data_IF_349530441475
#
_entry.id   IF_349530441475
#
_cell.length_a   1.000
_cell.length_b   1.000
_cell.length_c   1.000
_cell.angle_alpha   90.00
_cell.angle_beta   90.00
_cell.angle_gamma   90.00
#
_symmetry.space_group_name_H-M   'P 1'
#
loop_
_entity.id
_entity.type
_entity.pdbx_description
1 polymer ?
#
# COMPACT_ATOMS: atom_id res chain seq x y z
N UNK A 1 -3.65 16.79 -7.70
CA UNK A 1 -2.47 16.57 -8.27
C UNK A 1 -1.40 17.26 -8.53
N UNK A 2 -0.20 17.14 -8.43
CA UNK A 2 1.07 18.59 -8.31
C UNK A 2 0.92 18.94 -9.74
N UNK A 3 1.71 19.97 -9.60
CA UNK A 3 2.01 20.81 -11.20
C UNK A 3 2.58 20.62 -12.05
N UNK A 4 3.17 18.99 -11.96
CA UNK A 4 3.72 18.51 -12.87
C UNK A 4 2.85 17.54 -14.25
N UNK A 5 1.70 17.09 -13.18
CA UNK A 5 -0.01 16.68 -13.99
C UNK A 5 -0.95 17.44 -14.31
N UNK A 6 -0.84 18.78 -13.98
CA UNK A 6 -1.61 19.69 -14.12
C UNK A 6 -1.70 20.44 -15.20
N UNK A 7 -2.64 20.36 -16.14
CA UNK A 7 -3.08 21.83 -17.20
C UNK A 7 -4.64 21.87 -17.04
N UNK A 8 -4.82 23.30 -17.36
CA UNK A 8 -5.84 23.51 -17.87
C UNK A 8 -6.86 23.01 -19.40
N UNK A 9 -6.35 22.59 -20.16
CA UNK A 9 -6.98 21.71 -20.94
C UNK A 9 -7.61 20.65 -20.86
N UNK A 10 -6.32 19.60 -19.78
CA UNK A 10 -6.87 18.12 -19.10
C UNK A 10 -8.05 18.51 -18.00
N UNK A 11 -7.71 19.88 -17.38
CA UNK A 11 -9.01 19.89 -16.44
C UNK A 11 -10.39 20.02 -17.05
N UNK A 12 -10.52 20.41 -18.14
CA UNK A 12 -11.73 20.71 -19.17
C UNK A 12 -11.87 19.47 -19.84
N UNK A 13 -11.17 19.08 -19.95
CA UNK A 13 -11.54 17.49 -20.88
C UNK A 13 -12.25 16.75 -19.90
N UNK A 14 -11.00 16.58 -18.60
CA UNK A 14 -11.69 15.51 -17.37
C UNK A 14 -13.54 15.50 -17.41
N UNK A 15 -13.49 17.32 -17.04
CA UNK A 15 -15.10 17.42 -16.48
C UNK A 15 -15.76 17.40 -17.70
N UNK A 16 -15.80 17.68 -19.03
CA UNK A 16 -16.67 17.32 -20.23
C UNK A 16 -16.76 16.17 -20.64
N UNK A 17 -15.84 15.50 -20.73
CA UNK A 17 -15.67 14.37 -21.58
C UNK A 17 -16.00 12.89 -20.86
N UNK A 18 -15.03 12.96 -19.48
CA UNK A 18 -14.78 11.87 -18.30
C UNK A 18 -15.77 11.89 -16.88
N UNK A 19 -16.35 13.24 -16.63
CA UNK A 19 -16.94 13.14 -15.61
C UNK A 19 -16.63 12.95 -14.18
N UNK A 20 -15.19 13.50 -14.64
CA UNK A 20 -13.70 13.49 -13.65
C UNK A 20 -13.98 14.81 -13.11
N UNK A 21 -13.28 15.05 -12.06
CA UNK A 21 -12.90 16.16 -11.01
C UNK A 21 -11.66 16.26 -10.74
N UNK A 22 -10.91 17.45 -11.13
CA UNK A 22 -9.64 17.57 -11.02
C UNK A 22 -9.50 18.95 -10.23
N UNK A 23 -8.47 18.70 -9.31
CA UNK A 23 -8.03 19.85 -8.31
C UNK A 23 -6.72 19.73 -8.00
N UNK A 24 -5.93 20.58 -8.59
CA UNK A 24 -4.24 20.62 -8.65
C UNK A 24 -3.62 21.85 -8.99
N UNK A 25 -2.47 21.92 -8.64
CA UNK A 25 -1.59 23.31 -8.29
C UNK A 25 -0.80 23.68 -9.70
N UNK A 26 -1.20 24.33 -10.66
CA UNK A 26 -0.56 25.00 -11.71
C UNK A 26 0.73 25.64 -11.45
N UNK A 27 1.81 25.33 -12.60
CA UNK A 27 2.79 26.41 -12.70
C UNK A 27 2.04 27.89 -13.01
N UNK A 28 3.00 28.62 -12.57
CA UNK A 28 2.89 30.03 -13.43
C UNK A 28 2.98 30.35 -15.12
N UNK A 29 1.48 30.52 -15.49
CA UNK A 29 1.94 31.04 -16.95
C UNK A 29 1.02 32.01 -16.93
N UNK A 30 1.12 32.56 -18.45
CA UNK A 30 1.09 34.05 -18.58
C UNK A 30 -0.66 34.05 -18.57
N UNK A 31 -1.64 32.90 -19.15
CA UNK A 31 -2.76 32.58 -19.84
C UNK A 31 -3.62 31.88 -18.91
N UNK A 32 -4.71 32.40 -17.86
CA UNK A 32 -5.39 31.64 -17.33
C UNK A 32 -7.18 32.34 -18.04
N UNK A 33 -7.74 31.41 -18.43
CA UNK A 33 -9.66 31.47 -18.51
C UNK A 33 -10.04 31.48 -17.15
N UNK A 34 -11.17 32.72 -17.17
CA UNK A 34 -12.02 33.01 -16.34
C UNK A 34 -12.72 32.31 -15.38
N UNK A 35 -12.83 31.05 -16.44
CA UNK A 35 -13.30 29.81 -15.83
C UNK A 35 -13.18 28.65 -14.64
N UNK A 36 -11.77 29.10 -14.14
CA UNK A 36 -10.60 28.53 -13.32
C UNK A 36 -10.94 29.06 -12.33
N UNK A 37 -11.13 28.77 -11.15
CA UNK A 37 -11.11 29.69 -10.15
C UNK A 37 -9.31 29.34 -9.43
N UNK A 38 -8.55 30.63 -9.03
CA UNK A 38 -7.40 30.68 -8.69
C UNK A 38 -6.93 31.26 -7.15
N UNK A 39 -6.81 30.55 -6.35
CA UNK A 39 -5.77 31.14 -4.79
C UNK A 39 -4.48 31.21 -5.08
N UNK A 40 -4.24 32.39 -4.61
CA UNK A 40 -2.53 32.81 -4.27
C UNK A 40 -2.54 33.12 -2.70
N UNK A 41 -1.99 32.09 -2.13
CA UNK A 41 -1.63 32.42 -0.24
C UNK A 41 -0.24 33.44 -0.47
N UNK A 42 0.06 34.78 0.02
CA UNK A 42 0.55 35.40 0.60
C UNK A 42 1.74 36.27 -0.53
N UNK A 43 1.96 37.93 -0.09
CA UNK A 43 2.45 38.73 -0.70
C UNK A 43 4.21 38.19 -1.46
N UNK A 44 4.48 36.97 -1.11
CA UNK A 44 5.88 36.51 -1.45
C UNK A 44 6.39 35.28 -2.30
N UNK A 45 4.88 34.26 -2.49
CA UNK A 45 5.03 33.25 -3.33
C UNK A 45 3.67 32.98 -4.00
N UNK A 46 3.36 33.46 -5.10
CA UNK A 46 2.28 32.54 -5.55
C UNK A 46 1.96 31.60 -5.87
N UNK A 47 1.19 30.80 -4.96
CA UNK A 47 0.53 29.46 -5.89
C UNK A 47 -0.42 29.80 -6.81
N UNK A 48 -0.53 28.73 -7.52
CA UNK A 48 -1.74 28.82 -8.40
C UNK A 48 -2.38 27.45 -7.66
N UNK A 49 -3.95 27.74 -7.61
CA UNK A 49 -4.75 26.39 -7.58
C UNK A 49 -5.72 26.34 -8.49
N UNK A 50 -5.74 25.07 -9.27
CA UNK A 50 -6.77 25.12 -10.36
C UNK A 50 -7.70 23.86 -9.93
N UNK A 51 -9.14 23.79 -9.64
CA UNK A 51 -10.16 22.99 -9.64
C UNK A 51 -11.49 23.14 -10.53
N UNK A 52 -11.85 22.22 -10.72
CA UNK A 52 -13.21 21.99 -11.74
C UNK A 52 -14.73 22.10 -10.69
N UNK A 53 -14.20 21.89 -9.13
CA UNK A 53 -15.48 22.16 -8.80
C UNK A 53 -16.09 23.26 -7.67
N UNK A 54 -15.13 23.47 -7.84
CA UNK A 54 -15.36 25.15 -7.01
C UNK A 54 -16.01 25.81 -7.65
N UNK A 55 -16.88 26.79 -7.81
CA UNK A 55 -17.37 27.45 -7.98
C UNK A 55 -17.00 29.38 -7.37
N UNK A 56 -16.84 28.92 -6.14
CA UNK A 56 -17.12 30.22 -5.29
C UNK A 56 -15.64 30.41 -4.32
N UNK A 57 -15.22 31.67 -4.05
CA UNK A 57 -14.11 32.31 -2.97
C UNK A 57 -14.13 31.83 -1.59
N UNK A 58 -14.68 30.79 -1.33
CA UNK A 58 -14.92 30.74 -0.47
C UNK A 58 -14.22 30.19 0.71
N UNK A 59 -13.90 31.12 1.85
CA UNK A 59 -12.99 30.95 2.74
C UNK A 59 -13.60 29.96 4.23
N UNK A 60 -12.89 29.48 5.04
CA UNK A 60 -13.30 28.79 5.63
C UNK A 60 -12.65 29.36 6.69
N UNK A 61 -14.00 29.65 7.71
CA UNK A 61 -14.46 30.68 8.96
C UNK A 61 -13.14 30.09 10.16
N UNK A 62 -12.38 29.36 10.41
CA UNK A 62 -12.01 28.93 11.47
C UNK A 62 -10.03 29.24 11.10
N UNK A 63 -9.70 28.87 9.78
CA UNK A 63 -8.56 28.77 9.14
C UNK A 63 -8.49 29.86 8.59
N UNK A 64 -9.09 30.73 8.03
CA UNK A 64 -9.11 31.76 6.84
C UNK A 64 -8.72 31.59 5.70
N UNK A 65 -8.43 30.42 5.60
CA UNK A 65 -7.90 29.92 3.98
C UNK A 65 -8.97 29.62 3.21
N UNK A 66 -8.83 30.01 1.82
CA UNK A 66 -9.69 28.96 0.52
C UNK A 66 -9.71 27.52 1.00
N UNK A 67 -11.77 27.44 1.12
CA UNK A 67 -11.58 26.09 0.89
C UNK A 67 -11.26 25.28 -0.12
N UNK A 68 -11.02 25.53 -1.10
CA UNK A 68 -10.17 25.33 -2.56
C UNK A 68 -8.72 24.33 -1.85
N UNK A 69 -7.58 25.28 -0.73
CA UNK A 69 -6.65 24.64 -0.28
C UNK A 69 -6.60 23.65 0.34
N UNK A 70 -7.42 24.07 1.17
CA UNK A 70 -7.93 22.85 2.11
C UNK A 70 -8.22 21.64 1.80
N UNK A 71 -9.27 21.57 0.78
CA UNK A 71 -9.63 20.32 0.23
C UNK A 71 -8.62 19.63 -0.51
N UNK A 72 -7.30 20.37 -1.01
CA UNK A 72 -6.40 20.13 -1.87
C UNK A 72 -5.04 19.63 -0.96
N UNK A 73 -4.89 20.15 0.14
CA UNK A 73 -3.82 19.65 0.97
C UNK A 73 -5.05 18.68 1.40
N UNK A 74 -5.78 18.55 2.15
CA UNK A 74 -6.49 16.54 2.35
C UNK A 74 -6.33 15.65 1.49
N UNK A 75 -6.65 15.84 0.02
CA UNK A 75 -6.52 14.97 -1.10
C UNK A 75 -5.17 14.74 -1.37
N UNK A 76 -4.48 15.83 -1.08
CA UNK A 76 -2.70 15.46 -1.24
C UNK A 76 -1.92 14.48 -0.41
N UNK A 77 -2.10 13.95 0.40
CA UNK A 77 -1.11 13.19 1.84
C UNK A 77 -1.79 11.63 0.74
N UNK A 78 -2.51 11.16 0.11
CA UNK A 78 -2.90 9.82 -0.30
C UNK A 78 -1.57 8.93 -0.98
N UNK A 79 -1.25 9.17 -1.56
CA UNK A 79 0.27 8.81 -2.18
C UNK A 79 1.36 9.10 -1.31
N UNK A 80 1.80 10.00 -0.36
CA UNK A 80 2.67 10.13 0.70
C UNK A 80 2.51 9.14 1.86
N UNK A 81 1.13 9.08 2.27
CA UNK A 81 1.31 7.69 2.82
C UNK A 81 1.44 6.13 2.46
N UNK A 82 1.10 6.18 1.60
CA UNK A 82 1.27 4.98 0.45
C UNK A 82 2.85 4.45 0.52
N UNK A 83 3.99 5.84 0.17
CA UNK A 83 4.91 5.58 0.45
C UNK A 83 5.34 5.51 1.30
N UNK A 84 5.07 6.13 2.26
CA UNK A 84 5.67 5.95 3.94
C UNK A 84 4.80 4.55 4.42
N UNK A 85 3.75 3.72 4.39
CA UNK A 85 3.75 2.27 4.21
C UNK A 85 4.49 1.54 3.94
N UNK A 86 4.93 1.65 2.44
CA UNK A 86 5.85 1.11 1.92
C UNK A 86 7.35 1.06 2.26
N UNK A 87 7.63 1.82 2.96
CA UNK A 87 8.88 2.33 3.17
C UNK A 87 9.02 1.74 5.10
N UNK A 88 7.95 1.65 5.90
CA UNK A 88 8.31 0.94 7.21
C UNK A 88 7.97 -0.79 6.91
N UNK A 89 7.64 -1.16 6.04
CA UNK A 89 7.62 -2.70 6.00
C UNK A 89 8.09 -3.39 4.62
N UNK A 90 9.33 -2.87 4.17
CA UNK A 90 9.81 -2.70 3.04
C UNK A 90 10.38 -4.34 2.63
N UNK A 91 9.76 -5.08 1.57
CA UNK A 91 10.44 -6.60 1.47
C UNK A 91 11.98 -6.35 0.33
N UNK A 92 11.82 -4.94 0.06
CA UNK A 92 13.08 -4.74 -1.32
C UNK A 92 14.38 -5.69 -0.45
N UNK A 93 15.37 -5.95 -1.11
CA UNK A 93 16.62 -6.34 -1.46
C UNK A 93 17.49 -5.50 -2.09
N UNK A 94 18.87 -5.65 -1.77
CA UNK A 94 19.87 -5.17 -2.85
C UNK A 94 19.74 -5.86 -4.03
N UNK A 95 19.53 -5.53 -4.94
CA UNK A 95 19.75 -6.35 -6.05
C UNK A 95 19.88 -5.41 -7.45
N UNK A 96 20.96 -5.86 -8.23
CA UNK A 96 21.00 -5.12 -9.53
C UNK A 96 20.41 -5.59 -10.86
N UNK A 97 19.12 -6.01 -10.82
CA UNK A 97 18.28 -6.52 -11.69
C UNK A 97 16.80 -5.36 -11.37
N UNK A 98 16.53 -4.97 -12.29
CA UNK A 98 15.55 -3.81 -12.15
C UNK A 98 14.38 -4.61 -12.14
N UNK A 99 13.88 -5.11 -13.22
CA UNK A 99 12.95 -6.37 -12.66
C UNK A 99 12.25 -6.94 -11.32
N UNK A 100 13.52 -7.56 -11.08
CA UNK A 100 13.45 -7.63 -9.51
C UNK A 100 12.86 -6.72 -8.11
N UNK A 101 13.75 -5.63 -9.07
CA UNK A 101 13.29 -3.90 -8.22
C UNK A 101 11.94 -3.84 -7.61
N UNK A 102 11.28 -3.83 -9.07
CA UNK A 102 10.13 -3.71 -9.89
C UNK A 102 8.94 -4.37 -8.84
N UNK A 103 8.91 -6.00 -9.06
CA UNK A 103 8.66 -6.87 -7.88
C UNK A 103 8.55 -6.92 -6.64
N UNK A 104 9.63 -6.43 -6.26
CA UNK A 104 9.35 -5.91 -4.89
C UNK A 104 8.49 -5.12 -4.06
N UNK A 105 8.22 -3.61 -5.04
CA UNK A 105 7.73 -2.42 -5.37
C UNK A 105 6.21 -3.37 -5.25
N UNK A 106 6.04 -3.67 -6.84
CA UNK A 106 4.51 -4.49 -6.86
C UNK A 106 4.36 -5.20 -5.21
N UNK A 107 4.99 -6.00 -4.49
CA UNK A 107 4.86 -6.85 -3.15
C UNK A 107 4.52 -6.01 -2.01
N UNK A 108 5.13 -4.85 -1.77
CA UNK A 108 4.84 -4.15 -0.65
C UNK A 108 3.46 -3.21 -1.27
N UNK A 109 2.79 -3.14 -2.69
CA UNK A 109 1.98 -1.84 -2.72
C UNK A 109 0.59 -3.25 -2.51
N UNK A 110 1.23 -4.53 -3.18
CA UNK A 110 -0.07 -5.54 -2.64
C UNK A 110 -0.28 -6.17 -1.33
N UNK A 111 0.80 -5.93 -0.23
CA UNK A 111 0.15 -5.94 0.90
C UNK A 111 -0.42 -5.03 1.65
N UNK A 112 0.01 -3.86 1.37
CA UNK A 112 -1.07 -2.74 1.66
C UNK A 112 -2.58 -3.19 1.06
N UNK A 113 -2.94 -3.39 -0.46
CA UNK A 113 -4.08 -3.51 -0.79
C UNK A 113 -4.97 -4.80 -0.44
N UNK A 114 -3.90 -5.20 -0.09
CA UNK A 114 -4.68 -7.06 0.94
C UNK A 114 -5.15 -6.42 2.70
N UNK A 115 -4.17 -5.56 2.82
CA UNK A 115 -4.49 -4.99 4.08
C UNK A 115 -6.04 -4.08 4.51
N UNK A 116 -5.95 -3.18 3.34
CA UNK A 116 -7.24 -2.62 2.82
C UNK A 116 -8.39 -3.63 2.61
N UNK A 117 -8.14 -4.32 1.92
CA UNK A 117 -9.42 -5.39 1.50
C UNK A 117 -9.98 -6.42 2.39
N UNK A 118 -8.92 -6.40 3.64
CA UNK A 118 -9.30 -7.24 4.66
C UNK A 118 -9.88 -6.69 5.62
N UNK A 119 -10.01 -5.14 5.87
CA UNK A 119 -10.38 -4.05 6.82
C UNK A 119 -11.93 -4.73 6.94
N UNK A 120 -12.23 -5.78 7.97
CA UNK A 120 -13.68 -5.60 8.61
C UNK A 120 -13.83 -4.89 9.79
N UNK A 121 -15.10 -4.14 9.70
CA UNK A 121 -15.56 -3.27 10.51
C UNK A 121 -15.10 -3.23 11.89
N UNK A 122 -14.84 -4.90 12.40
CA UNK A 122 -15.20 -5.05 14.18
C UNK A 122 -14.13 -5.40 14.14
N UNK A 123 -12.97 -5.50 13.75
CA UNK A 123 -11.47 -5.66 14.39
C UNK A 123 -10.12 -4.77 13.89
N UNK A 124 -9.49 -4.14 14.29
CA UNK A 124 -8.46 -3.19 13.95
C UNK A 124 -7.53 -4.23 14.27
N UNK A 125 -6.68 -4.53 12.98
CA UNK A 125 -5.51 -5.32 12.89
C UNK A 125 -4.41 -4.77 12.36
N UNK A 126 -3.55 -5.12 13.45
CA UNK A 126 -2.53 -4.07 13.22
C UNK A 126 -1.48 -5.12 12.00
N UNK A 127 -0.99 -4.13 11.25
CA UNK A 127 -0.16 -3.67 10.10
C UNK A 127 0.91 -5.31 9.99
N UNK A 128 1.62 -5.42 10.82
CA UNK A 128 2.92 -6.04 11.44
C UNK A 128 2.33 -7.62 12.03
N UNK A 129 1.01 -7.62 12.31
CA UNK A 129 0.43 -9.13 12.87
C UNK A 129 -0.17 -9.73 11.47
N UNK A 130 -1.35 -8.68 10.68
CA UNK A 130 -1.34 -9.11 9.27
C UNK A 130 0.05 -9.80 8.62
N UNK A 131 0.38 -8.70 8.13
CA UNK A 131 2.00 -9.45 7.37
C UNK A 131 2.08 -10.54 7.52
N UNK A 132 2.53 -10.72 9.26
CA UNK A 132 3.24 -12.05 9.56
C UNK A 132 1.92 -13.32 9.43
N UNK A 133 0.52 -12.80 9.51
CA UNK A 133 -0.28 -14.07 9.45
C UNK A 133 -0.32 -14.24 7.77
N UNK A 134 -0.09 -13.06 7.01
CA UNK A 134 0.08 -13.19 5.83
C UNK A 134 0.96 -14.28 5.15
N UNK A 135 2.18 -13.73 5.68
CA UNK A 135 3.51 -14.39 5.17
C UNK A 135 3.29 -16.12 6.16
N UNK A 136 2.96 -16.54 6.64
CA UNK A 136 2.75 -18.02 7.07
C UNK A 136 2.01 -18.33 6.66
N UNK A 137 0.51 -18.37 6.42
CA UNK A 137 -0.44 -18.36 5.30
C UNK A 137 0.25 -18.78 4.17
N UNK A 138 0.98 -18.53 3.65
CA UNK A 138 1.47 -18.66 2.21
C UNK A 138 2.78 -19.58 2.15
N UNK A 139 3.64 -19.65 3.79
CA UNK A 139 4.56 -20.49 3.34
C UNK A 139 4.00 -21.71 3.65
N UNK A 140 3.13 -22.04 4.64
CA UNK A 140 2.55 -23.61 4.73
C UNK A 140 2.67 -24.50 3.64
N UNK A 141 1.90 -24.12 2.83
CA UNK A 141 1.61 -25.09 1.92
C UNK A 141 2.70 -25.63 1.41
N UNK A 142 3.82 -25.11 1.37
CA UNK A 142 4.92 -25.00 0.41
C UNK A 142 5.81 -25.61 1.34
N UNK A 143 6.10 -25.63 2.54
CA UNK A 143 6.52 -26.31 3.76
C UNK A 143 6.06 -28.25 3.33
N UNK A 144 4.49 -28.15 3.47
CA UNK A 144 4.25 -29.57 3.20
C UNK A 144 4.47 -30.10 1.89
N UNK A 145 4.76 -29.64 1.23
CA UNK A 145 5.17 -30.03 0.26
C UNK A 145 6.94 -30.18 0.16
N UNK A 146 7.64 -29.53 0.92
CA UNK A 146 8.99 -30.16 1.10
C UNK A 146 9.25 -30.70 2.24
N UNK A 147 8.62 -31.29 2.44
CA UNK A 147 8.46 -31.98 3.86
C UNK A 147 8.65 -33.66 3.07
N UNK A 148 7.58 -33.39 1.92
CA UNK A 148 7.30 -35.09 1.13
C UNK A 148 8.97 -35.55 0.73
N UNK A 149 10.28 -34.47 0.56
CA UNK A 149 11.26 -35.04 0.02
C UNK A 149 12.11 -35.80 0.59
N UNK A 150 12.26 -37.05 -0.08
CA UNK A 150 13.55 -38.31 0.94
C UNK A 150 14.51 -37.31 1.29
N UNK A 151 15.48 -36.61 0.37
CA UNK A 151 16.59 -36.27 0.81
C UNK A 151 16.33 -35.07 2.17
N UNK A 152 15.30 -34.22 2.11
CA UNK A 152 15.77 -33.54 3.09
C UNK A 152 16.15 -33.65 4.46
N UNK A 153 16.77 -33.10 5.19
CA UNK A 153 17.38 -33.18 6.36
C UNK A 153 16.64 -33.63 7.91
N UNK A 154 16.96 -34.34 8.37
CA UNK A 154 15.90 -34.90 9.34
C UNK A 154 15.40 -33.63 10.50
N UNK A 155 16.48 -32.67 10.96
CA UNK A 155 16.66 -31.64 11.35
C UNK A 155 15.17 -30.67 11.11
N UNK A 156 14.86 -30.43 10.01
CA UNK A 156 14.55 -29.36 9.53
C UNK A 156 13.00 -30.44 9.27
N UNK A 157 12.87 -31.60 9.11
CA UNK A 157 11.78 -32.38 8.74
C UNK A 157 11.00 -32.02 9.76
N UNK A 158 11.50 -32.49 11.12
CA UNK A 158 10.86 -32.20 12.29
C UNK A 158 10.61 -31.21 12.61
N UNK A 159 11.46 -29.57 12.63
CA UNK A 159 10.90 -28.31 12.90
C UNK A 159 9.85 -28.25 12.00
N UNK A 160 9.58 -28.53 10.97
CA UNK A 160 8.78 -28.01 9.98
C UNK A 160 7.66 -28.73 10.21
N UNK A 161 7.28 -30.35 10.27
CA UNK A 161 6.52 -30.87 11.69
C UNK A 161 5.89 -30.07 12.36
N UNK A 162 6.62 -29.59 13.38
CA UNK A 162 6.10 -28.58 14.70
C UNK A 162 5.06 -27.72 14.44
N UNK A 163 6.13 -26.93 13.57
CA UNK A 163 5.22 -25.86 12.66
C UNK A 163 4.38 -25.89 11.99
N UNK A 164 3.93 -26.95 11.73
CA UNK A 164 2.66 -27.55 10.82
C UNK A 164 1.59 -27.93 11.55
N UNK A 165 2.21 -28.07 12.94
CA UNK A 165 1.16 -28.29 14.16
C UNK A 165 0.85 -29.95 13.46
N UNK A 166 1.89 -31.06 12.90
CA UNK A 166 1.29 -32.56 12.34
C UNK A 166 1.82 -33.19 13.47
N UNK A 167 0.91 -33.84 14.21
CA UNK A 167 1.15 -34.87 15.05
C UNK A 167 1.53 -36.29 14.39
N UNK A 168 3.06 -36.40 14.92
CA UNK A 168 3.51 -37.77 14.47
C UNK A 168 2.62 -38.99 14.62
N UNK A 169 1.99 -40.10 13.92
CA UNK A 169 1.76 -41.38 14.29
C UNK A 169 2.93 -41.94 15.21
N UNK A 170 2.42 -42.51 16.43
CA UNK A 170 2.99 -42.32 17.43
C UNK A 170 3.85 -44.15 17.08
N UNK A 171 5.47 -44.14 16.33
CA UNK A 171 6.08 -44.81 16.03
C UNK A 171 6.19 -46.07 17.06
N UNK A 172 5.41 -47.05 16.92
CA UNK A 172 5.25 -48.58 18.09
C UNK A 172 6.46 -49.39 17.90
N UNK A 173 7.28 -49.01 18.76
CA UNK A 173 8.40 -49.53 19.30
C UNK A 173 8.10 -50.80 19.70
N UNK A 174 8.16 -52.13 18.59
CA UNK A 174 8.37 -53.66 19.25
C UNK A 174 9.33 -53.66 20.61
N UNK A 175 8.72 -54.03 21.61
CA UNK A 175 9.53 -54.44 22.94
C UNK A 175 9.71 -55.73 22.61
N UNK A 176 11.28 -55.57 22.22
CA UNK A 176 12.00 -56.95 21.57
C UNK A 176 12.03 -57.36 23.09
N UNK A 177 10.90 -58.31 23.34
CA UNK A 177 11.16 -59.58 24.63
C UNK A 177 12.28 -60.34 24.34
N UNK A 178 13.28 -60.07 24.65
CA UNK A 178 14.30 -61.22 25.29
C UNK A 178 14.06 -61.97 25.75
N UNK A 179 14.13 -63.77 24.93
CA UNK A 179 13.41 -64.81 25.69
C UNK A 179 14.71 -65.12 26.56
N UNK A 180 15.00 -65.10 28.15
CA UNK A 180 15.95 -65.24 28.71
C UNK A 180 15.97 -66.98 28.59
N UNK A 181 16.75 -67.72 28.20
CA UNK A 181 16.73 -69.43 28.21
C UNK A 181 17.45 -69.77 30.01
#
# INVERSE_FOLDING_TARGET
MNNWFSSIPLALDLKNNYKLIMLGTLKKIKEIPAELFLSSPKRKKDVLLLSTTHSDDSLDRDTGKPIMIIDYNHSKYGLDVVDQMCGTYNVSRNSRRLLLTIFFDMVNVAGINALISNDHPKQTVYRSDFLRTLALKLIKPQIRTRIQIASIPKQITERSRLFLEIQEPKKFKPKFQRNAR
#
